data_IF_093866437461
#
_entry.id   IF_093866437461
#
_cell.length_a   1.000
_cell.length_b   1.000
_cell.length_c   1.000
_cell.angle_alpha   90.00
_cell.angle_beta   90.00
_cell.angle_gamma   90.00
#
_symmetry.space_group_name_H-M   'P 1'
#
loop_
_entity.id
_entity.type
_entity.pdbx_description
1 polymer ?
#
# COMPACT_ATOMS: atom_id res chain seq x y z
N UNK A 1 -22.63 14.07 12.38
CA UNK A 1 -21.15 14.02 11.92
C UNK A 1 -20.76 12.83 12.72
N UNK A 2 -20.33 11.65 11.71
CA UNK A 2 -19.39 10.85 12.34
C UNK A 2 -18.26 10.72 11.83
N UNK A 3 -16.94 10.90 12.83
CA UNK A 3 -15.50 10.75 12.34
C UNK A 3 -15.17 9.53 12.40
N UNK A 4 -14.50 8.89 11.53
CA UNK A 4 -14.06 7.51 11.44
C UNK A 4 -12.84 7.47 11.51
N UNK A 5 -12.11 6.78 12.86
CA UNK A 5 -11.09 6.21 13.02
C UNK A 5 -10.43 4.98 12.61
N UNK A 6 -9.10 5.15 12.32
CA UNK A 6 -8.52 4.05 12.12
C UNK A 6 -7.50 4.09 12.74
N UNK A 7 -7.29 2.37 13.62
CA UNK A 7 -5.92 2.25 14.81
C UNK A 7 -4.98 2.08 14.02
N UNK A 8 -3.62 2.95 13.90
CA UNK A 8 -2.71 2.38 13.05
C UNK A 8 -1.39 2.08 14.24
N UNK A 9 -0.74 1.06 13.67
CA UNK A 9 0.74 0.60 14.21
C UNK A 9 1.53 1.80 13.79
N UNK A 10 2.35 1.49 15.01
CA UNK A 10 3.80 2.55 14.17
C UNK A 10 4.51 2.02 13.27
N UNK A 11 4.33 0.56 12.52
CA UNK A 11 5.24 0.72 11.35
C UNK A 11 3.75 1.25 10.16
N UNK A 12 3.24 1.41 10.29
CA UNK A 12 1.82 2.14 9.34
C UNK A 12 2.02 3.23 9.22
N UNK A 13 2.76 4.17 10.16
CA UNK A 13 3.06 5.49 10.49
C UNK A 13 4.43 6.30 9.60
N UNK A 14 4.66 6.99 8.92
CA UNK A 14 5.81 7.73 8.26
C UNK A 14 5.75 9.40 8.69
N UNK A 15 7.15 9.82 8.76
CA UNK A 15 6.99 11.23 8.46
C UNK A 15 7.60 11.86 6.89
N UNK A 16 6.42 13.06 6.82
CA UNK A 16 6.87 13.58 5.19
C UNK A 16 6.93 15.12 5.40
N UNK A 17 8.22 15.69 5.62
CA UNK A 17 8.43 17.29 5.91
C UNK A 17 8.37 17.51 7.50
N UNK A 18 8.30 16.51 8.29
CA UNK A 18 8.18 16.50 9.49
C UNK A 18 6.10 16.52 10.36
N UNK A 19 6.04 16.24 9.06
CA UNK A 19 4.44 15.53 9.71
C UNK A 19 4.09 14.13 9.51
N UNK A 20 3.22 13.55 10.50
CA UNK A 20 3.04 12.95 10.55
C UNK A 20 1.86 12.12 9.21
N UNK A 21 2.45 11.04 8.35
CA UNK A 21 1.75 10.43 7.08
C UNK A 21 1.65 8.86 7.34
N UNK A 22 0.72 8.12 6.53
CA UNK A 22 0.69 6.70 6.48
C UNK A 22 1.60 6.30 5.79
N UNK A 23 2.57 5.39 5.88
CA UNK A 23 3.35 4.34 4.84
C UNK A 23 2.34 4.57 3.32
N UNK A 24 3.17 4.31 2.59
CA UNK A 24 2.74 3.70 0.73
C UNK A 24 1.89 2.66 1.18
N UNK A 25 2.45 1.64 1.66
CA UNK A 25 2.32 0.30 2.11
C UNK A 25 0.43 0.00 2.81
N UNK A 26 0.52 0.79 3.77
CA UNK A 26 -0.32 1.44 4.27
C UNK A 26 -1.91 1.92 3.35
N UNK A 27 -1.73 3.06 3.15
CA UNK A 27 -2.01 3.38 1.93
C UNK A 27 -3.17 2.71 1.24
N UNK A 28 -2.15 2.37 0.47
CA UNK A 28 -2.12 1.37 -0.95
C UNK A 28 -3.60 0.10 -0.31
N UNK A 29 -3.78 -0.22 0.96
CA UNK A 29 -4.44 -1.19 1.73
C UNK A 29 -5.74 -0.52 2.04
N UNK A 30 -5.38 0.58 2.51
CA UNK A 30 -7.19 1.32 2.16
C UNK A 30 -7.38 1.62 1.25
N UNK A 31 -7.06 1.84 0.13
CA UNK A 31 -7.46 1.97 -1.09
C UNK A 31 -8.15 0.98 -1.36
N UNK A 32 -7.79 -0.39 -1.06
CA UNK A 32 -8.25 -1.60 -1.74
C UNK A 32 -9.39 -1.87 -0.27
N UNK A 33 -9.64 -1.42 0.41
CA UNK A 33 -10.59 -1.57 1.43
C UNK A 33 -11.79 -0.67 0.65
N UNK A 34 -11.36 0.53 -0.01
CA UNK A 34 -12.45 1.61 -0.40
C UNK A 34 -12.68 1.21 -1.90
N UNK A 35 -12.16 0.07 -2.44
CA UNK A 35 -12.73 -0.88 -3.59
C UNK A 35 -12.25 -0.05 -4.58
N UNK A 36 -11.07 0.56 -4.63
CA UNK A 36 -10.37 1.02 -5.74
C UNK A 36 -9.93 -0.03 -6.67
N UNK A 37 -9.88 0.14 -7.84
CA UNK A 37 -10.07 -0.61 -8.91
C UNK A 37 -8.75 -1.21 -9.27
N UNK A 38 -8.77 -2.53 -9.82
CA UNK A 38 -7.68 -3.17 -9.63
C UNK A 38 -6.28 -2.18 -10.06
N UNK A 39 -6.37 -1.81 -11.32
CA UNK A 39 -5.94 -0.95 -12.41
C UNK A 39 -4.97 -0.12 -11.69
N UNK A 40 -5.83 0.58 -10.77
CA UNK A 40 -5.26 1.64 -9.97
C UNK A 40 -4.42 1.03 -8.53
N UNK A 41 -4.63 0.11 -8.69
CA UNK A 41 -4.03 -0.40 -7.21
C UNK A 41 -2.85 -0.73 -7.53
N UNK A 42 -2.29 -1.17 -8.90
CA UNK A 42 -1.57 -1.98 -9.57
C UNK A 42 -0.58 -0.77 -9.99
N UNK A 43 -1.09 0.38 -10.62
CA UNK A 43 -0.67 1.62 -11.13
C UNK A 43 0.04 2.49 -9.89
N UNK A 44 -0.76 2.16 -8.61
CA UNK A 44 0.51 2.86 -7.37
C UNK A 44 1.19 2.02 -6.80
N UNK A 45 1.50 0.63 -6.71
CA UNK A 45 2.47 0.20 -6.47
C UNK A 45 3.48 -0.29 -7.50
N UNK A 46 3.06 -0.11 -8.76
CA UNK A 46 4.95 -0.27 -9.77
C UNK A 46 5.04 1.50 -9.58
N UNK A 47 4.31 2.50 -9.16
CA UNK A 47 4.59 3.57 -9.43
C UNK A 47 5.69 4.27 -8.14
N UNK A 48 5.20 3.89 -6.95
CA UNK A 48 5.82 3.19 -5.75
C UNK A 48 7.01 2.65 -5.74
N UNK A 49 7.15 2.02 -6.16
CA UNK A 49 8.36 1.09 -6.36
C UNK A 49 9.60 1.65 -7.67
N UNK A 50 8.70 2.31 -8.69
CA UNK A 50 9.85 3.12 -9.49
C UNK A 50 10.45 4.30 -8.92
N UNK A 51 9.74 5.00 -7.77
CA UNK A 51 10.13 6.12 -7.33
C UNK A 51 10.70 5.80 -5.96
N UNK A 52 10.89 4.48 -5.47
CA UNK A 52 11.78 4.15 -5.01
C UNK A 52 11.18 4.00 -3.07
N UNK A 53 9.54 4.54 -3.27
CA UNK A 53 8.92 4.58 -2.02
C UNK A 53 8.96 2.78 -1.55
N UNK A 54 8.92 1.70 -2.19
CA UNK A 54 8.64 0.58 -2.07
C UNK A 54 10.04 -0.33 -2.50
N UNK A 55 10.15 -1.22 -1.53
CA UNK A 55 11.23 -2.46 -2.22
C UNK A 55 10.58 -3.56 -3.45
N UNK A 56 11.25 -4.30 -3.70
CA UNK A 56 10.64 -5.21 -4.77
C UNK A 56 9.55 -6.30 -3.42
N UNK A 57 10.28 -6.38 -2.28
CA UNK A 57 9.65 -7.85 -1.44
C UNK A 57 8.58 -6.62 -1.16
N UNK A 58 8.42 -5.19 -0.83
CA UNK A 58 7.11 -4.81 -0.35
C UNK A 58 5.88 -4.78 -1.46
N UNK A 59 6.30 -4.81 -2.98
CA UNK A 59 6.05 -4.89 -3.61
C UNK A 59 4.87 -5.55 -4.22
N UNK A 60 5.53 -6.69 -4.52
CA UNK A 60 5.20 -8.26 -3.64
C UNK A 60 4.43 -8.70 -3.13
N UNK A 61 4.50 -8.29 -1.80
CA UNK A 61 3.62 -8.60 -0.57
C UNK A 61 2.26 -7.73 -1.16
N UNK A 62 2.49 -6.43 -1.64
CA UNK A 62 1.19 -5.83 -1.72
C UNK A 62 0.07 -6.08 -2.85
N UNK A 63 0.67 -6.84 -4.23
CA UNK A 63 0.48 -7.14 -5.46
C UNK A 63 -0.16 -8.29 -5.06
N UNK A 64 0.17 -9.46 -3.94
CA UNK A 64 -0.75 -11.11 -3.33
C UNK A 64 -1.85 -9.81 -2.67
N UNK A 65 -1.55 -9.25 -1.84
CA UNK A 65 -2.80 -8.79 -0.56
C UNK A 65 -3.71 -7.91 -1.35
N UNK A 66 -3.36 -6.77 -2.69
CA UNK A 66 -4.77 -6.18 -2.97
C UNK A 66 -5.01 -6.53 -4.14
N UNK A 67 -4.17 -7.55 -4.81
CA UNK A 67 -4.68 -7.47 -6.44
C UNK A 67 -4.97 -9.23 -6.47
N UNK A 68 -4.61 -10.29 -5.39
CA UNK A 68 -4.86 -11.34 -5.26
C UNK A 68 -3.51 -12.15 -5.92
N UNK A 69 -2.63 -11.60 -6.48
CA UNK A 69 -1.26 -12.15 -8.21
C UNK A 69 -0.58 -13.04 -6.65
N UNK A 70 -0.61 -14.41 -7.30
CA UNK A 70 0.12 -15.13 -6.52
C UNK A 70 1.58 -15.28 -6.92
N UNK A 71 2.48 -15.13 -5.86
CA UNK A 71 3.74 -15.25 -6.22
C UNK A 71 4.15 -16.66 -7.17
N UNK A 72 4.05 -16.68 -8.46
CA UNK A 72 4.12 -17.54 -9.84
C UNK A 72 5.46 -17.42 -9.77
N UNK A 73 6.51 -18.11 -9.52
CA UNK A 73 7.59 -18.56 -9.56
C UNK A 73 8.61 -19.28 -8.49
N UNK A 74 8.00 -20.14 -7.92
CA UNK A 74 8.85 -21.40 -7.05
C UNK A 74 8.22 -22.67 -7.10
N UNK A 75 8.53 -23.27 -8.45
CA UNK A 75 8.51 -24.73 -8.83
C UNK A 75 9.21 -25.25 -9.42
#
# INVERSE_FOLDING_TARGET
MVLHHADLSEDEIMSVEGLPATTVGRTIRDCAETHLGPALLRQAIEESLAKGYLTEREAAILRHDVLGEGTARDA
#
